data_IF_490101525153
#
_entry.id   IF_490101525153
#
_cell.length_a   1.000
_cell.length_b   1.000
_cell.length_c   1.000
_cell.angle_alpha   90.00
_cell.angle_beta   90.00
_cell.angle_gamma   90.00
#
_symmetry.space_group_name_H-M   'P 1'
#
loop_
_entity.id
_entity.type
_entity.pdbx_description
1 polymer ?
#
# COMPACT_ATOMS: atom_id res chain seq x y z
N UNK A 1 -7.47 3.41 -31.22
CA UNK A 1 -9.28 2.92 -31.65
C UNK A 1 -9.91 3.63 -30.07
N UNK A 2 -10.29 4.77 -29.93
CA UNK A 2 -10.80 5.42 -28.79
C UNK A 2 -12.01 5.10 -28.67
N UNK A 3 -12.24 4.33 -27.47
CA UNK A 3 -14.05 4.34 -26.99
C UNK A 3 -14.52 5.38 -26.51
N UNK A 4 -15.38 5.86 -27.45
CA UNK A 4 -16.48 6.84 -27.18
C UNK A 4 -17.18 6.59 -25.96
N UNK A 5 -17.10 6.34 -24.76
CA UNK A 5 -17.75 6.87 -23.42
C UNK A 5 -19.21 7.95 -23.86
N UNK A 6 -20.05 6.94 -23.74
CA UNK A 6 -21.40 7.79 -24.26
C UNK A 6 -21.79 8.06 -22.72
N UNK A 7 -22.11 9.44 -22.90
CA UNK A 7 -22.26 10.26 -21.26
C UNK A 7 -24.28 10.19 -21.09
N UNK A 8 -24.73 9.23 -20.41
CA UNK A 8 -26.26 9.52 -19.57
C UNK A 8 -26.28 8.57 -18.87
N UNK A 9 -25.24 9.42 -17.62
CA UNK A 9 -25.92 9.68 -16.02
C UNK A 9 -25.17 10.93 -15.48
N UNK A 10 -25.73 11.22 -14.71
CA UNK A 10 -25.42 12.23 -14.05
C UNK A 10 -23.72 12.78 -13.87
N UNK A 11 -23.39 13.56 -14.14
CA UNK A 11 -21.87 13.93 -13.96
C UNK A 11 -21.36 12.83 -12.82
N UNK A 12 -20.32 11.89 -13.30
CA UNK A 12 -19.42 11.10 -12.29
C UNK A 12 -18.66 12.03 -11.06
N UNK A 13 -19.13 11.73 -9.77
CA UNK A 13 -18.46 12.42 -8.49
C UNK A 13 -16.86 12.58 -9.12
N UNK A 14 -15.57 13.53 -8.70
CA UNK A 14 -14.53 13.32 -8.82
C UNK A 14 -13.81 12.95 -7.23
N UNK A 15 -12.92 12.73 -6.85
CA UNK A 15 -12.37 12.29 -5.90
C UNK A 15 -10.67 12.54 -6.05
N UNK A 16 -10.18 13.19 -5.12
CA UNK A 16 -8.87 12.75 -4.47
C UNK A 16 -8.67 12.05 -3.92
N UNK A 17 -7.42 11.16 -4.75
CA UNK A 17 -6.98 9.89 -3.64
C UNK A 17 -5.42 10.44 -2.41
N UNK A 18 -5.67 10.01 -1.79
CA UNK A 18 -4.45 10.23 -0.86
C UNK A 18 -3.08 10.03 -2.02
N UNK A 19 -1.97 10.60 -1.88
CA UNK A 19 -0.70 9.96 -2.55
C UNK A 19 0.03 8.59 -2.26
N UNK A 20 0.63 7.85 -3.43
CA UNK A 20 0.96 6.56 -3.14
C UNK A 20 2.21 6.50 -1.95
N UNK A 21 1.09 5.95 -0.82
CA UNK A 21 2.39 5.53 0.77
C UNK A 21 3.65 5.12 -0.19
N UNK A 22 3.42 4.29 -0.92
CA UNK A 22 4.84 3.16 -1.29
C UNK A 22 5.90 3.92 -2.28
N UNK A 23 5.16 4.42 -3.38
CA UNK A 23 5.98 5.69 -3.48
C UNK A 23 6.90 6.80 -3.13
N UNK A 24 5.85 7.08 -2.20
CA UNK A 24 6.30 8.35 -1.49
C UNK A 24 7.11 7.69 -0.61
N UNK A 25 7.09 6.54 0.44
CA UNK A 25 8.00 5.76 1.24
C UNK A 25 9.77 5.91 0.56
N UNK A 26 10.19 5.38 -0.90
CA UNK A 26 10.82 5.25 -1.69
C UNK A 26 11.72 6.21 -1.75
N UNK A 27 10.54 7.25 -2.47
CA UNK A 27 11.63 8.84 -3.08
C UNK A 27 12.08 9.72 -1.84
N UNK A 28 11.48 9.59 -0.57
CA UNK A 28 11.73 10.17 0.74
C UNK A 28 13.16 9.49 0.88
N UNK A 29 13.52 8.15 0.58
CA UNK A 29 14.74 7.47 1.40
C UNK A 29 15.80 7.59 -0.18
N UNK A 30 15.26 7.37 -1.33
CA UNK A 30 15.91 8.23 -2.49
C UNK A 30 16.90 9.56 -2.69
N UNK A 31 15.51 10.68 -2.22
CA UNK A 31 15.85 11.88 -1.47
C UNK A 31 17.16 12.29 -0.59
N UNK A 32 17.25 11.34 0.36
CA UNK A 32 17.45 11.23 1.38
C UNK A 32 19.49 10.32 0.95
N UNK A 33 19.49 9.24 0.06
CA UNK A 33 20.46 8.96 -0.50
C UNK A 33 21.28 9.90 -1.70
N UNK A 34 20.35 9.92 -2.49
CA UNK A 34 21.07 10.60 -3.60
C UNK A 34 20.29 12.16 -3.56
N UNK A 35 20.78 13.42 -2.81
CA UNK A 35 19.85 14.76 -2.76
C UNK A 35 19.99 15.42 -3.77
N UNK A 36 21.31 15.28 -4.79
CA UNK A 36 21.35 15.90 -6.13
C UNK A 36 20.73 15.74 -7.05
N UNK A 37 20.13 14.35 -7.00
CA UNK A 37 19.53 13.14 -8.17
C UNK A 37 18.28 13.16 -7.95
N UNK A 38 17.11 13.37 -6.95
CA UNK A 38 15.64 13.47 -6.68
C UNK A 38 15.75 14.94 -6.33
N UNK A 39 13.99 15.05 -7.19
CA UNK A 39 13.49 16.82 -6.86
C UNK A 39 12.26 15.87 -6.28
N UNK A 40 11.75 16.56 -5.13
CA UNK A 40 10.00 15.97 -4.43
C UNK A 40 9.81 17.18 -4.84
N UNK A 41 9.92 18.28 -5.71
CA UNK A 41 9.34 20.11 -5.26
C UNK A 41 7.72 19.68 -5.64
N UNK A 42 7.20 18.82 -6.49
CA UNK A 42 5.83 18.48 -6.89
C UNK A 42 4.98 17.44 -5.62
N UNK A 43 5.41 17.19 -4.46
CA UNK A 43 5.10 16.62 -3.39
C UNK A 43 4.99 17.62 -2.08
N UNK A 44 4.20 17.54 -1.35
CA UNK A 44 4.13 17.77 -0.22
C UNK A 44 5.11 17.48 0.29
N UNK A 45 5.45 18.99 1.02
CA UNK A 45 6.53 19.26 2.23
C UNK A 45 6.19 18.31 3.35
N UNK A 46 6.62 17.19 3.84
CA UNK A 46 6.25 17.00 4.85
C UNK A 46 7.07 17.63 6.03
N UNK A 47 6.09 18.49 6.91
CA UNK A 47 6.55 19.43 7.76
C UNK A 47 7.94 19.22 8.31
N UNK A 48 8.83 20.35 8.43
CA UNK A 48 10.17 20.75 9.47
C UNK A 48 9.21 20.47 10.76
N UNK A 49 9.78 19.41 11.23
CA UNK A 49 9.28 18.76 12.94
C UNK A 49 9.82 19.75 13.59
N UNK A 50 9.50 20.90 14.29
CA UNK A 50 9.82 21.15 15.27
C UNK A 50 10.27 23.05 15.01
N UNK A 51 9.58 23.63 13.78
CA UNK A 51 9.79 25.00 13.31
C UNK A 51 8.77 25.25 13.69
N UNK A 52 8.02 25.85 14.25
CA UNK A 52 6.33 26.70 15.09
C UNK A 52 6.86 27.89 14.45
N UNK A 53 7.92 28.46 13.97
CA UNK A 53 8.37 29.77 13.86
C UNK A 53 7.85 30.20 11.82
N UNK A 54 7.63 29.28 11.17
CA UNK A 54 7.58 29.29 9.56
C UNK A 54 6.25 29.98 9.53
N UNK A 55 6.01 30.83 8.36
CA UNK A 55 4.81 31.06 8.31
C UNK A 55 3.93 29.85 7.04
N UNK A 56 2.74 29.89 7.54
CA UNK A 56 2.33 28.24 6.64
C UNK A 56 2.27 29.02 5.34
N UNK A 57 3.59 28.01 4.28
CA UNK A 57 3.43 27.88 3.08
C UNK A 57 1.70 28.17 2.44
N UNK A 58 1.68 29.61 1.68
CA UNK A 58 0.17 29.95 0.68
C UNK A 58 0.44 29.01 -0.57
N UNK A 59 0.15 27.36 -0.37
CA UNK A 59 -0.12 26.46 -1.37
C UNK A 59 -1.96 26.34 -1.20
N UNK A 60 -2.40 26.42 -2.21
CA UNK A 60 -3.69 26.33 -2.59
C UNK A 60 -4.48 24.75 -1.90
N UNK A 61 -5.45 25.53 -1.26
CA UNK A 61 -6.86 24.66 0.13
C UNK A 61 -6.77 23.77 -0.30
N UNK A 62 -6.00 22.62 -0.11
CA UNK A 62 -6.63 20.97 -0.06
C UNK A 62 -4.88 20.47 0.49
N UNK A 63 -4.91 20.79 2.15
CA UNK A 63 -3.88 20.33 2.83
C UNK A 63 -4.87 18.86 2.75
N UNK A 64 -4.34 17.72 1.57
CA UNK A 64 -4.56 16.34 1.83
C UNK A 64 -3.97 16.04 3.24
N UNK A 65 -4.80 15.62 4.14
CA UNK A 65 -4.52 14.94 5.52
C UNK A 65 -2.74 14.17 4.70
N UNK A 66 -2.16 13.91 5.34
CA UNK A 66 -0.82 13.31 4.75
C UNK A 66 -1.20 12.08 5.68
N UNK A 67 -0.96 10.63 4.61
CA UNK A 67 -0.68 9.25 5.83
C UNK A 67 0.16 9.24 6.56
N UNK A 68 -0.31 8.42 7.97
CA UNK A 68 0.98 8.53 9.02
C UNK A 68 1.95 7.82 8.66
N UNK A 69 1.73 6.56 7.86
CA UNK A 69 2.84 6.03 7.39
C UNK A 69 4.28 6.56 6.81
N UNK A 70 3.75 7.75 5.86
CA UNK A 70 4.30 8.69 5.40
C UNK A 70 5.46 9.56 6.33
N UNK A 71 4.30 9.97 6.96
CA UNK A 71 4.99 10.55 8.10
C UNK A 71 5.92 9.73 9.13
N UNK A 72 6.04 8.92 9.29
CA UNK A 72 6.61 8.36 9.87
C UNK A 72 8.16 7.92 9.22
N UNK A 73 7.66 7.76 7.94
CA UNK A 73 9.06 7.54 7.23
C UNK A 73 9.96 9.05 7.10
N UNK A 74 8.98 10.11 7.19
CA UNK A 74 9.72 11.14 7.29
C UNK A 74 10.27 11.68 8.29
N UNK A 75 9.60 11.27 9.51
CA UNK A 75 10.51 10.87 11.20
C UNK A 75 11.79 10.40 10.69
N UNK A 76 11.82 8.90 10.08
CA UNK A 76 13.12 8.81 10.22
C UNK A 76 13.83 9.10 9.23
N UNK A 77 13.70 9.42 8.17
CA UNK A 77 14.77 10.20 7.63
C UNK A 77 15.12 11.40 7.85
N UNK A 78 14.42 12.39 8.51
CA UNK A 78 14.92 13.81 9.44
C UNK A 78 15.70 12.91 10.71
N UNK A 79 15.62 12.01 11.30
CA UNK A 79 16.55 11.77 12.26
C UNK A 79 18.06 11.17 12.06
N UNK A 80 18.15 10.34 10.32
CA UNK A 80 19.23 10.02 10.60
C UNK A 80 20.18 11.24 9.95
N UNK A 81 19.13 12.45 9.16
CA UNK A 81 19.97 13.81 8.54
C UNK A 81 20.37 14.49 9.93
N UNK A 82 19.26 14.56 11.01
CA UNK A 82 19.84 15.42 12.13
C UNK A 82 21.09 14.40 12.90
N UNK A 83 21.21 13.81 13.25
CA UNK A 83 22.05 12.88 13.81
C UNK A 83 23.48 12.75 13.20
N UNK A 84 23.55 12.96 11.73
CA UNK A 84 24.87 13.30 10.80
C UNK A 84 25.25 15.10 10.97
N UNK A 85 24.10 15.46 10.81
CA UNK A 85 24.21 17.13 11.14
C UNK A 85 25.07 17.38 12.65
N UNK A 86 24.46 16.71 13.77
CA UNK A 86 24.31 17.29 15.36
C UNK A 86 25.71 16.27 16.08
N UNK A 87 25.79 15.33 14.87
CA UNK A 87 26.91 14.21 15.80
C UNK A 87 25.79 13.58 16.88
N UNK A 88 24.98 13.69 17.27
CA UNK A 88 24.13 13.65 18.55
C UNK A 88 22.74 12.44 18.17
N UNK A 89 23.09 11.46 19.49
CA UNK A 89 21.64 10.01 18.96
C UNK A 89 20.49 10.86 19.03
N UNK A 90 19.67 10.39 17.75
CA UNK A 90 18.79 10.98 17.28
C UNK A 90 17.37 9.54 17.99
N UNK A 91 16.18 9.75 18.50
CA UNK A 91 15.29 8.73 18.77
C UNK A 91 13.94 9.15 18.00
N UNK A 92 13.57 8.13 17.22
CA UNK A 92 12.29 7.85 16.45
C UNK A 92 11.42 6.76 16.35
N UNK A 93 10.25 7.12 16.80
CA UNK A 93 9.20 5.96 17.14
C UNK A 93 8.39 6.46 15.55
N UNK A 94 8.16 5.04 14.36
CA UNK A 94 7.71 4.65 13.49
C UNK A 94 6.33 4.54 13.64
N UNK A 95 5.85 4.43 14.97
CA UNK A 95 4.35 3.60 15.30
C UNK A 95 4.22 2.35 14.47
N UNK A 96 3.44 1.97 13.70
CA UNK A 96 3.10 0.72 13.37
C UNK A 96 3.71 0.51 11.87
N UNK A 97 4.52 1.73 11.23
CA UNK A 97 4.88 1.75 9.85
C UNK A 97 5.93 0.53 9.37
N UNK A 98 5.79 -0.71 9.21
CA UNK A 98 6.15 -1.23 8.84
C UNK A 98 7.59 -1.09 8.00
N UNK A 99 7.12 0.13 7.00
CA UNK A 99 8.06 0.43 5.37
C UNK A 99 8.77 1.29 6.20
N UNK A 100 8.20 2.26 7.00
CA UNK A 100 9.51 3.12 7.50
C UNK A 100 10.33 2.44 8.24
N UNK A 101 10.09 1.52 9.07
CA UNK A 101 11.04 1.05 10.16
C UNK A 101 11.82 0.12 9.15
N UNK A 102 11.84 -0.65 8.41
CA UNK A 102 12.63 -1.42 7.45
C UNK A 102 13.36 -0.59 6.76
N UNK A 103 12.86 0.47 5.79
CA UNK A 103 13.60 1.39 5.14
C UNK A 103 14.52 2.25 5.45
N UNK A 104 13.84 2.43 7.32
CA UNK A 104 15.04 3.57 8.02
C UNK A 104 16.04 2.78 8.68
N UNK A 105 15.58 1.67 8.85
CA UNK A 105 16.88 0.80 9.79
C UNK A 105 17.78 0.60 8.88
N UNK A 106 17.78 0.31 7.22
CA UNK A 106 18.80 0.11 6.11
C UNK A 106 19.43 1.15 6.11
N UNK A 107 18.41 2.20 5.78
CA UNK A 107 19.16 4.00 5.71
C UNK A 107 20.33 4.58 7.34
N UNK A 108 19.93 4.24 8.34
CA UNK A 108 20.19 4.55 9.31
C UNK A 108 21.70 3.78 9.31
N UNK A 109 21.62 2.43 9.54
CA UNK A 109 22.82 1.52 8.99
C UNK A 109 23.95 1.74 8.38
N UNK A 110 23.31 2.46 6.91
CA UNK A 110 24.26 2.38 5.50
C UNK A 110 24.84 4.07 5.59
N UNK A 111 24.37 5.02 6.22
CA UNK A 111 25.00 6.25 6.32
C UNK A 111 25.54 6.65 7.37
N UNK A 112 27.07 7.01 6.98
CA UNK A 112 27.99 7.13 7.99
C UNK A 112 27.53 8.31 8.56
N UNK A 113 28.22 7.94 10.30
CA UNK A 113 28.09 9.38 11.12
C UNK A 113 26.59 9.02 11.67
N UNK A 114 25.52 8.31 10.98
CA UNK A 114 24.34 8.38 11.94
C UNK A 114 24.42 7.63 13.18
N UNK A 115 23.48 8.06 14.22
CA UNK A 115 23.10 7.47 15.08
C UNK A 115 21.84 7.78 15.58
N UNK A 116 20.99 6.99 15.46
CA UNK A 116 19.76 6.72 15.72
C UNK A 116 19.20 5.54 16.39
N UNK A 117 18.48 5.71 17.36
CA UNK A 117 17.36 4.87 17.86
C UNK A 117 15.80 4.76 17.14
N UNK A 118 15.67 3.54 16.44
CA UNK A 118 14.48 3.31 15.84
C UNK A 118 13.60 2.55 17.02
N UNK A 119 12.46 2.95 16.80
CA UNK A 119 11.04 2.28 17.88
C UNK A 119 10.04 2.43 17.03
N UNK A 120 9.30 1.44 17.71
CA UNK A 120 8.21 1.26 16.63
C UNK A 120 7.23 0.84 18.01
N UNK A 121 5.75 0.14 17.34
CA UNK A 121 5.00 -0.19 17.99
C UNK A 121 5.21 -1.90 18.14
N UNK A 122 4.62 -2.37 19.79
CA UNK A 122 5.26 -3.72 20.06
C UNK A 122 4.53 -4.50 18.74
N UNK A 123 3.43 -4.39 17.84
CA UNK A 123 3.50 -5.34 16.54
C UNK A 123 4.11 -5.41 15.42
N UNK A 124 5.13 -4.44 15.22
CA UNK A 124 6.47 -4.20 14.49
C UNK A 124 7.26 -5.65 15.30
N UNK A 125 7.27 -6.07 16.66
CA UNK A 125 8.49 -7.05 17.01
C UNK A 125 8.06 -8.47 16.92
N UNK A 126 6.66 -8.45 15.99
CA UNK A 126 6.22 -9.86 15.82
C UNK A 126 6.21 -9.64 13.93
N UNK A 127 6.60 -9.09 13.32
CA UNK A 127 7.01 -8.74 12.00
C UNK A 127 8.36 -9.42 11.72
N UNK A 128 8.58 -9.88 10.67
CA UNK A 128 10.05 -10.57 10.33
C UNK A 128 10.74 -9.43 9.85
N UNK A 129 11.95 -9.18 10.63
CA UNK A 129 12.92 -8.05 10.47
C UNK A 129 14.00 -9.13 9.91
N UNK A 130 14.43 -9.89 10.69
CA UNK A 130 15.91 -10.75 10.65
C UNK A 130 16.51 -11.39 9.42
N UNK A 131 16.07 -11.39 8.53
CA UNK A 131 15.94 -11.46 7.00
C UNK A 131 17.29 -10.22 6.55
N UNK A 132 16.20 -8.77 7.16
CA UNK A 132 17.06 -7.95 6.64
C UNK A 132 17.92 -7.75 7.27
N UNK A 133 18.57 -7.83 8.73
CA UNK A 133 19.11 -7.46 9.72
C UNK A 133 20.47 -8.68 9.24
N UNK A 134 20.15 -9.77 9.05
CA UNK A 134 21.13 -10.66 8.48
C UNK A 134 22.17 -10.06 7.51
N UNK A 135 21.31 -9.87 6.66
CA UNK A 135 21.69 -9.25 5.11
C UNK A 135 22.47 -7.82 5.36
N UNK A 136 22.16 -6.97 6.05
CA UNK A 136 23.02 -5.76 6.70
C UNK A 136 23.94 -5.97 7.42
N UNK A 137 24.46 -7.17 8.24
CA UNK A 137 25.29 -7.33 8.84
C UNK A 137 26.41 -8.16 7.88
N UNK A 138 26.59 -9.03 6.60
CA UNK A 138 26.83 -9.66 6.29
C UNK A 138 27.43 -8.26 5.04
N UNK A 139 26.75 -7.16 5.06
CA UNK A 139 27.40 -5.85 4.12
C UNK A 139 28.40 -5.27 5.24
N UNK A 140 28.00 -5.87 6.66
CA UNK A 140 28.97 -5.03 7.73
C UNK A 140 28.71 -3.97 8.47
N UNK A 141 27.21 -3.85 8.45
CA UNK A 141 26.45 -3.28 9.64
C UNK A 141 26.90 -3.96 11.02
N UNK A 142 26.56 -2.96 11.71
CA UNK A 142 26.78 -3.16 13.53
C UNK A 142 25.20 -2.93 13.93
N UNK A 143 24.72 -4.21 14.31
CA UNK A 143 23.45 -3.73 14.45
C UNK A 143 23.42 -4.84 16.01
N UNK A 144 23.03 -4.50 17.05
CA UNK A 144 22.51 -5.14 18.51
C UNK A 144 21.29 -5.60 18.72
N UNK A 145 20.76 -6.75 18.78
CA UNK A 145 19.33 -7.38 18.90
C UNK A 145 18.68 -7.31 17.58
N UNK A 146 17.49 -8.18 17.40
CA UNK A 146 16.78 -8.19 16.05
C UNK A 146 15.12 -7.52 16.28
N UNK A 147 14.75 -7.18 17.24
CA UNK A 147 13.67 -6.66 17.49
C UNK A 147 13.88 -4.87 17.83
N UNK A 148 13.32 -4.28 17.72
CA UNK A 148 13.08 -3.24 18.27
C UNK A 148 12.73 -2.77 19.64
N UNK A 149 13.51 -1.89 20.33
CA UNK A 149 14.31 -0.39 19.71
C UNK A 149 15.82 -1.33 19.21
N UNK A 150 15.79 -0.53 17.97
CA UNK A 150 16.91 -0.47 17.17
C UNK A 150 18.16 0.35 17.04
N UNK A 151 19.19 0.34 17.90
CA UNK A 151 20.07 1.44 18.34
C UNK A 151 21.14 1.27 16.86
N UNK A 152 20.90 1.85 15.86
CA UNK A 152 21.40 2.14 14.97
C UNK A 152 23.44 3.02 15.05
N UNK A 153 24.45 2.78 14.84
CA UNK A 153 25.61 3.37 14.39
C UNK A 153 25.76 3.17 13.18
N UNK A 154 25.35 4.22 12.11
CA UNK A 154 25.87 4.30 10.63
C UNK A 154 27.33 4.38 10.16
N UNK A 155 27.41 3.08 8.94
CA UNK A 155 28.72 3.64 8.94
C UNK A 155 28.61 3.14 7.29
N UNK A 156 29.72 3.68 6.24
CA UNK A 156 29.63 3.19 5.42
C UNK A 156 30.06 1.81 5.45
N UNK A 157 28.76 1.24 4.84
CA UNK A 157 28.74 -0.80 4.48
C UNK A 157 29.67 -0.59 2.61
N UNK A 158 29.81 -2.18 3.16
CA UNK A 158 31.09 -2.57 2.17
C UNK A 158 30.13 -2.68 0.89
N UNK A 159 29.50 -3.45 1.10
CA UNK A 159 28.78 -3.95 -0.46
C UNK A 159 28.77 -5.28 -1.04
N UNK A 160 28.70 -5.27 -1.95
CA UNK A 160 29.14 -7.02 -2.71
C UNK A 160 27.99 -7.93 -2.42
N UNK A 161 28.30 -9.30 -2.71
CA UNK A 161 27.22 -10.35 -2.33
C UNK A 161 26.52 -10.40 -0.79
N UNK A 162 25.14 -10.12 -0.91
CA UNK A 162 24.43 -11.06 0.27
C UNK A 162 23.40 -11.98 -0.09
N UNK A 163 22.96 -12.51 0.93
CA UNK A 163 22.07 -13.44 0.62
C UNK A 163 20.80 -12.76 1.55
N UNK A 164 19.41 -12.96 0.90
CA UNK A 164 18.34 -12.36 1.47
C UNK A 164 17.12 -13.55 1.74
N UNK A 165 16.63 -13.87 2.59
CA UNK A 165 15.05 -14.54 2.43
C UNK A 165 14.25 -13.24 1.92
N UNK A 166 13.42 -13.42 1.42
CA UNK A 166 12.61 -12.53 0.54
C UNK A 166 11.15 -13.11 0.50
N UNK A 167 10.77 -14.00 1.17
CA UNK A 167 9.60 -15.16 0.88
C UNK A 167 8.29 -14.45 2.19
N UNK A 168 8.64 -13.60 3.15
CA UNK A 168 8.40 -12.75 4.16
C UNK A 168 7.90 -11.43 3.43
N UNK A 169 8.50 -10.75 2.95
CA UNK A 169 8.33 -9.52 2.71
C UNK A 169 9.21 -8.92 1.16
N UNK A 170 9.07 -8.48 0.37
CA UNK A 170 9.48 -7.63 -0.60
C UNK A 170 10.14 -6.26 -0.12
N UNK A 171 9.65 -6.04 1.07
CA UNK A 171 10.23 -3.95 1.42
C UNK A 171 12.08 -4.92 1.95
N UNK A 172 11.92 -5.90 2.34
CA UNK A 172 13.72 -6.39 2.76
C UNK A 172 14.38 -6.25 1.30
N UNK A 173 14.53 -6.72 0.32
CA UNK A 173 14.91 -6.25 -0.72
C UNK A 173 14.88 -4.72 -1.44
N UNK A 174 13.62 -4.31 -1.42
CA UNK A 174 13.83 -2.90 -1.22
C UNK A 174 14.54 -1.64 -0.28
N UNK A 175 14.73 -2.06 0.69
CA UNK A 175 15.41 -1.32 1.40
C UNK A 175 17.05 -1.82 1.50
N UNK A 176 17.26 -3.24 0.78
CA UNK A 176 18.79 -3.40 0.27
C UNK A 176 19.00 -2.36 -0.94
N UNK A 177 17.69 -2.16 -1.71
CA UNK A 177 18.56 -1.99 -3.50
C UNK A 177 18.37 -0.17 -2.94
N UNK A 178 17.39 0.47 -2.21
CA UNK A 178 17.90 1.63 -1.93
C UNK A 178 18.77 2.14 -1.32
N UNK A 179 19.87 1.47 -0.64
CA UNK A 179 20.88 1.77 0.49
C UNK A 179 22.25 1.55 -0.57
N UNK A 180 22.10 1.50 -1.84
CA UNK A 180 22.93 0.77 -2.76
C UNK A 180 24.28 1.49 -3.28
N UNK A 181 23.50 3.06 -3.88
CA UNK A 181 24.08 4.34 -3.75
C UNK A 181 25.16 4.61 -2.64
N UNK A 182 25.19 4.12 -1.30
CA UNK A 182 25.66 4.41 -0.13
C UNK A 182 26.81 3.05 0.03
N UNK A 183 27.12 1.79 -0.75
CA UNK A 183 28.11 1.19 -0.49
C UNK A 183 29.34 1.41 -1.43
N UNK A 184 30.53 1.09 -0.78
CA UNK A 184 31.67 0.82 -1.56
C UNK A 184 31.66 -0.06 -2.54
N UNK A 185 31.01 -0.82 -2.82
CA UNK A 185 31.13 -1.64 -3.91
C UNK A 185 29.46 -2.25 -4.67
N UNK A 186 29.30 -2.48 -5.76
CA UNK A 186 28.05 -2.86 -6.57
C UNK A 186 27.54 -3.86 -5.67
N UNK A 187 25.97 -3.51 -4.93
CA UNK A 187 25.32 -4.60 -4.16
C UNK A 187 24.87 -5.61 -5.17
N UNK A 188 25.29 -7.04 -4.57
CA UNK A 188 24.47 -8.21 -5.30
C UNK A 188 23.24 -8.81 -4.10
N UNK A 189 22.34 -9.15 -4.37
CA UNK A 189 21.82 -9.77 -3.68
C UNK A 189 20.95 -11.43 -3.77
N UNK A 190 21.91 -12.51 -3.73
CA UNK A 190 20.64 -13.48 -3.69
C UNK A 190 19.58 -14.03 -2.93
N UNK A 191 18.76 -13.90 -3.80
CA UNK A 191 17.51 -14.51 -2.96
C UNK A 191 17.60 -16.12 -2.46
N UNK A 192 17.66 -16.51 -1.64
CA UNK A 192 17.08 -17.90 -0.68
C UNK A 192 15.97 -18.69 -1.11
N UNK A 193 15.18 -17.93 -1.11
CA UNK A 193 13.69 -18.01 -1.52
C UNK A 193 13.12 -17.33 -2.16
N UNK A 194 11.81 -17.59 -2.80
CA UNK A 194 11.02 -16.63 -4.03
C UNK A 194 10.50 -15.40 -3.68
N UNK A 195 10.78 -14.37 -4.17
CA UNK A 195 10.35 -13.10 -3.58
C UNK A 195 8.72 -12.93 -3.30
N UNK A 196 8.41 -12.85 -2.53
CA UNK A 196 6.65 -12.72 -2.45
C UNK A 196 6.45 -10.88 -3.29
N UNK A 197 5.51 -10.64 -3.73
CA UNK A 197 5.24 -9.10 -4.19
C UNK A 197 5.97 -8.42 -4.74
N UNK A 198 6.66 -8.85 -5.80
CA UNK A 198 7.24 -8.74 -6.39
C UNK A 198 7.55 -7.34 -7.16
N UNK A 199 6.20 -6.96 -7.63
CA UNK A 199 6.11 -5.47 -8.24
C UNK A 199 6.53 -4.42 -7.21
N UNK A 200 6.53 -4.64 -5.86
CA UNK A 200 6.88 -3.47 -5.05
C UNK A 200 9.11 -3.03 -5.25
N UNK A 201 9.10 -4.74 -5.53
CA UNK A 201 10.86 -4.58 -5.59
C UNK A 201 11.04 -3.87 -6.71
N UNK A 202 10.34 -4.41 -8.02
CA UNK A 202 10.16 -3.59 -9.49
C UNK A 202 10.20 -1.97 -9.51
N UNK A 203 9.31 -1.81 -8.16
CA UNK A 203 9.13 -0.39 -8.54
C UNK A 203 10.35 0.45 -8.07
N UNK A 204 11.05 -0.32 -6.90
CA UNK A 204 12.40 0.49 -6.39
C UNK A 204 13.14 0.20 -7.04
N UNK A 205 13.89 -0.45 -8.29
CA UNK A 205 14.14 -1.00 -9.65
C UNK A 205 14.29 0.25 -10.36
N UNK A 206 12.88 0.89 -11.13
CA UNK A 206 12.49 1.37 -11.53
C UNK A 206 12.78 2.71 -11.43
N UNK A 207 12.58 3.41 -10.13
CA UNK A 207 13.27 4.56 -9.45
C UNK A 207 14.95 4.62 -9.64
N UNK A 208 15.45 3.52 -9.16
CA UNK A 208 16.62 3.78 -9.71
C UNK A 208 17.55 3.75 -10.44
N UNK A 209 16.81 3.30 -11.71
CA UNK A 209 17.39 3.19 -13.06
C UNK A 209 17.14 4.61 -13.30
N UNK A 210 15.98 5.66 -13.19
CA UNK A 210 15.39 6.68 -13.14
C UNK A 210 16.84 7.72 -12.84
N UNK A 211 17.20 7.03 -11.99
CA UNK A 211 18.40 8.32 -11.29
C UNK A 211 19.71 7.75 -11.15
N UNK A 212 20.09 6.67 -12.50
CA UNK A 212 21.36 6.54 -12.95
C UNK A 212 22.24 5.22 -12.50
N UNK A 213 21.17 4.64 -11.72
CA UNK A 213 21.65 3.35 -11.64
C UNK A 213 21.30 2.18 -12.63
N UNK A 214 22.03 1.07 -13.07
CA UNK A 214 21.54 -0.08 -13.43
C UNK A 214 20.92 -1.08 -12.11
N UNK A 215 19.95 -1.70 -12.86
CA UNK A 215 19.11 -2.66 -11.40
C UNK A 215 19.25 -4.15 -12.81
N UNK A 216 19.82 -4.91 -12.54
CA UNK A 216 19.72 -6.47 -13.01
C UNK A 216 18.99 -7.34 -12.04
N UNK A 217 18.40 -7.95 -12.62
CA UNK A 217 17.87 -9.02 -12.01
C UNK A 217 17.46 -10.31 -12.59
N UNK A 218 17.38 -11.56 -12.13
CA UNK A 218 16.66 -12.42 -12.48
C UNK A 218 15.52 -13.09 -11.40
N UNK A 219 15.59 -14.49 -11.54
CA UNK A 219 14.37 -15.14 -10.62
C UNK A 219 14.83 -15.16 -9.12
N UNK A 220 16.53 -15.42 -8.99
CA UNK A 220 17.10 -15.68 -7.69
C UNK A 220 17.91 -13.94 -7.74
N UNK A 221 18.37 -13.51 -8.17
CA UNK A 221 19.49 -12.31 -8.09
C UNK A 221 19.41 -11.19 -8.45
N UNK A 222 19.68 -10.10 -7.55
CA UNK A 222 19.50 -8.66 -8.05
C UNK A 222 20.82 -7.92 -7.96
N UNK A 223 21.21 -7.43 -8.81
CA UNK A 223 22.37 -6.61 -8.77
C UNK A 223 22.72 -5.23 -9.13
N UNK A 224 22.60 -4.21 -8.30
CA UNK A 224 23.01 -2.55 -8.32
C UNK A 224 24.09 -2.10 -8.45
N UNK A 225 24.76 -1.36 -9.68
CA UNK A 225 25.81 -0.76 -9.75
C UNK A 225 25.35 0.55 -10.71
N UNK A 226 26.35 2.01 -10.16
CA UNK A 226 26.40 2.56 -11.02
C UNK A 226 26.38 2.86 -12.68
N UNK A 227 25.55 3.39 -13.91
CA UNK A 227 25.65 3.29 -15.02
C UNK A 227 26.88 3.80 -15.58
N UNK A 228 27.73 4.62 -15.11
CA UNK A 228 28.54 5.17 -15.43
C UNK A 228 29.96 4.36 -14.61
N UNK A 229 31.09 4.49 -15.20
CA UNK A 229 32.15 3.96 -14.27
C UNK A 229 32.75 4.66 -13.61
N UNK A 230 32.48 5.87 -13.41
CA UNK A 230 32.90 7.03 -12.60
C UNK A 230 31.75 7.15 -11.23
N UNK A 231 32.36 6.61 -10.06
CA UNK A 231 31.57 7.08 -8.83
C UNK A 231 30.72 8.27 -8.56
N UNK A 232 30.73 8.90 -9.75
CA UNK A 232 30.02 10.57 -9.52
C UNK A 232 28.99 11.00 -10.83
N UNK A 233 28.17 9.74 -11.03
CA UNK A 233 27.01 9.66 -11.95
C UNK A 233 26.28 10.75 -11.09
N UNK A 234 25.99 12.38 -11.17
CA UNK A 234 24.86 13.17 -11.26
C UNK A 234 24.17 13.76 -12.23
N UNK A 235 22.96 13.62 -11.96
CA UNK A 235 22.24 14.33 -13.56
C UNK A 235 23.03 15.61 -13.86
N UNK A 236 22.66 15.97 -14.61
CA UNK A 236 23.06 17.50 -15.06
C UNK A 236 21.81 18.63 -14.37
N UNK A 237 20.86 17.74 -13.50
CA UNK A 237 19.50 18.42 -13.07
C UNK A 237 19.15 17.42 -12.33
N UNK A 238 18.64 17.43 -10.94
CA UNK A 238 17.94 16.62 -10.21
C UNK A 238 16.68 15.95 -11.39
N UNK A 239 15.97 14.80 -11.20
CA UNK A 239 14.70 14.28 -11.64
C UNK A 239 13.60 14.82 -10.80
N UNK A 240 12.91 15.27 -11.29
CA UNK A 240 11.48 15.64 -10.72
C UNK A 240 10.56 15.05 -10.72
N UNK A 241 10.09 14.15 -9.73
CA UNK A 241 8.89 13.11 -9.27
C UNK A 241 7.67 13.38 -9.18
N UNK A 242 6.62 13.00 -10.35
CA UNK A 242 5.56 13.69 -10.01
C UNK A 242 4.84 13.14 -9.56
N UNK A 243 3.75 13.56 -8.42
CA UNK A 243 2.87 13.13 -7.42
C UNK A 243 1.98 12.20 -8.21
N UNK A 244 2.13 11.07 -7.84
CA UNK A 244 0.96 9.78 -7.95
C UNK A 244 -0.22 9.01 -6.93
N UNK A 245 -1.57 9.03 -7.42
CA UNK A 245 -2.49 8.88 -5.97
C UNK A 245 -1.92 7.61 -6.00
N UNK A 246 -2.39 6.50 -5.35
CA UNK A 246 -2.40 5.49 -4.66
C UNK A 246 -3.63 4.45 -5.19
N UNK A 247 -3.47 3.82 -5.85
CA UNK A 247 -3.44 2.30 -6.56
C UNK A 247 -4.58 1.46 -5.85
N UNK A 248 -3.61 1.25 -4.71
CA UNK A 248 -4.75 0.42 -3.21
C UNK A 248 -5.88 1.45 -2.75
N UNK A 249 -5.58 2.30 -2.40
CA UNK A 249 -7.04 3.56 -2.35
C UNK A 249 -8.06 3.72 -3.72
N UNK A 250 -7.80 3.36 -4.73
CA UNK A 250 -8.38 3.33 -6.25
C UNK A 250 -9.43 2.20 -6.04
N UNK A 251 -8.44 0.86 -5.61
CA UNK A 251 -9.37 -0.67 -5.54
C UNK A 251 -10.63 0.02 -4.93
N UNK A 252 -10.54 0.09 -3.71
CA UNK A 252 -11.35 -0.04 -2.67
C UNK A 252 -12.64 1.23 -3.45
N UNK A 253 -12.15 2.57 -4.06
CA UNK A 253 -13.29 2.95 -4.90
C UNK A 253 -13.94 2.28 -6.25
N UNK A 254 -13.10 0.95 -6.74
CA UNK A 254 -13.33 0.18 -7.82
C UNK A 254 -14.37 -0.27 -7.20
N UNK A 255 -14.40 -1.18 -5.96
CA UNK A 255 -15.00 -2.24 -5.51
C UNK A 255 -16.35 -1.58 -4.47
N UNK A 256 -16.17 -0.13 -4.00
CA UNK A 256 -17.95 0.95 -4.26
C UNK A 256 -18.28 0.51 -5.29
N UNK A 257 -17.83 1.10 -6.48
CA UNK A 257 -18.54 1.10 -7.90
C UNK A 257 -19.33 -0.60 -8.35
N UNK A 258 -18.46 -1.46 -7.51
CA UNK A 258 -19.07 -2.73 -7.93
C UNK A 258 -20.35 -2.32 -7.25
N UNK A 259 -20.55 -2.34 -5.50
CA UNK A 259 -21.45 -3.04 -5.09
C UNK A 259 -22.62 -1.51 -5.34
N UNK A 260 -22.03 -0.41 -5.97
CA UNK A 260 -23.50 0.39 -5.81
C UNK A 260 -23.68 0.65 -7.16
N UNK A 261 -23.04 0.66 -8.24
CA UNK A 261 -23.19 1.40 -9.68
C UNK A 261 -23.03 2.35 -9.84
N UNK A 262 -22.32 3.13 -8.93
CA UNK A 262 -22.08 4.45 -9.13
C UNK A 262 -20.41 4.43 -9.98
N UNK A 263 -20.61 5.29 -10.66
CA UNK A 263 -19.23 5.82 -11.33
C UNK A 263 -18.64 6.68 -10.72
N UNK A 264 -17.56 7.29 -10.96
CA UNK A 264 -16.60 8.14 -9.97
C UNK A 264 -15.10 8.11 -10.98
N UNK A 265 -14.60 9.42 -10.70
CA UNK A 265 -13.49 9.60 -11.60
C UNK A 265 -12.86 10.17 -10.57
N UNK A 266 -11.36 9.39 -10.64
CA UNK A 266 -10.64 9.21 -9.72
C UNK A 266 -9.44 10.29 -10.29
N UNK A 267 -9.07 11.47 -9.96
CA UNK A 267 -8.04 12.67 -10.29
C UNK A 267 -6.55 12.17 -10.25
N UNK A 268 -5.92 12.67 -11.28
CA UNK A 268 -4.44 12.23 -11.73
C UNK A 268 -4.30 10.74 -11.50
N UNK A 269 -4.60 9.45 -11.68
CA UNK A 269 -4.30 8.24 -11.56
C UNK A 269 -4.11 8.34 -12.58
N UNK A 270 -2.83 7.05 -12.96
CA UNK A 270 -2.26 7.17 -14.28
C UNK A 270 -2.23 4.96 -14.67
N UNK A 271 -2.74 4.88 -16.05
CA UNK A 271 -2.96 3.42 -15.82
C UNK A 271 -1.42 3.17 -16.11
N UNK A 272 -0.27 3.95 -16.45
CA UNK A 272 1.30 4.13 -16.50
C UNK A 272 1.83 3.67 -15.52
N UNK A 273 1.21 4.05 -14.29
CA UNK A 273 1.83 3.63 -12.94
C UNK A 273 3.07 2.66 -12.51
N UNK A 274 4.17 3.02 -11.75
CA UNK A 274 5.07 2.04 -11.46
C UNK A 274 4.56 1.09 -10.41
N UNK A 275 3.14 1.61 -9.67
CA UNK A 275 2.48 0.60 -8.93
C UNK A 275 1.56 -0.83 -9.54
N UNK A 276 2.19 -1.94 -8.53
CA UNK A 276 1.44 -3.04 -8.90
C UNK A 276 0.37 -3.21 -8.90
N UNK A 277 -0.15 -1.94 -7.72
CA UNK A 277 -1.75 -2.60 -7.62
C UNK A 277 -2.65 -2.10 -8.88
N UNK A 278 -2.22 -1.13 -9.64
CA UNK A 278 -2.54 -1.21 -10.98
C UNK A 278 -3.19 -2.39 -11.60
N UNK A 279 -2.50 -3.43 -11.52
CA UNK A 279 -2.98 -4.68 -11.88
C UNK A 279 -4.92 -5.23 -11.34
N UNK A 280 -5.38 -4.33 -10.34
CA UNK A 280 -6.78 -4.68 -9.59
C UNK A 280 -6.99 -4.40 -10.51
N UNK A 281 -7.48 -3.54 -11.75
CA UNK A 281 -8.20 -3.12 -12.83
C UNK A 281 -8.98 -4.34 -13.68
N UNK A 282 -8.20 -5.89 -13.65
CA UNK A 282 -8.11 -7.08 -14.22
C UNK A 282 -9.40 -7.62 -13.50
N UNK A 283 -9.00 -7.41 -12.25
CA UNK A 283 -9.88 -8.41 -11.05
C UNK A 283 -11.72 -7.50 -11.03
N UNK A 284 -11.37 -6.19 -11.14
CA UNK A 284 -12.59 -5.76 -10.74
C UNK A 284 -13.34 -5.88 -12.30
N UNK A 285 -12.98 -5.94 -13.45
CA UNK A 285 -13.32 -6.37 -14.37
C UNK A 285 -14.51 -7.49 -14.23
N UNK A 286 -13.64 -8.48 -13.79
CA UNK A 286 -14.74 -9.74 -13.18
C UNK A 286 -16.02 -8.93 -11.97
N UNK A 287 -16.03 -8.14 -11.57
CA UNK A 287 -17.00 -7.76 -11.15
C UNK A 287 -17.73 -6.86 -12.16
N UNK A 288 -18.04 -6.30 -13.04
CA UNK A 288 -18.56 -5.48 -13.70
C UNK A 288 -17.98 -3.75 -13.80
N UNK A 289 -17.00 -3.53 -13.15
CA UNK A 289 -16.50 -2.56 -13.29
C UNK A 289 -15.15 -2.28 -14.51
N UNK A 290 -15.37 -1.31 -15.04
CA UNK A 290 -13.94 -0.37 -15.91
C UNK A 290 -13.49 0.52 -15.81
N UNK A 291 -12.10 0.60 -15.79
CA UNK A 291 -11.39 2.04 -15.74
C UNK A 291 -11.02 2.08 -16.72
N UNK A 292 -11.13 3.38 -17.13
CA UNK A 292 -10.54 3.81 -18.38
C UNK A 292 -10.25 5.41 -17.95
N UNK A 293 -8.75 5.71 -18.75
CA UNK A 293 -8.20 7.17 -18.83
C UNK A 293 -9.62 8.70 -19.32
N UNK A 294 -9.48 9.33 -18.85
CA UNK A 294 -9.81 10.27 -19.46
C UNK A 294 -9.01 11.86 -18.84
N UNK A 295 -9.83 12.89 -19.28
CA UNK A 295 -9.01 13.96 -19.00
C UNK A 295 -9.34 14.06 -17.44
N UNK A 296 -7.89 14.25 -17.25
CA UNK A 296 -8.03 14.58 -15.52
C UNK A 296 -7.69 13.13 -14.26
N UNK A 297 -7.38 11.77 -15.25
CA UNK A 297 -7.31 10.66 -14.30
C UNK A 297 -8.29 9.49 -14.83
N UNK A 298 -8.70 8.78 -14.34
CA UNK A 298 -9.17 7.59 -14.46
C UNK A 298 -10.73 7.49 -13.98
N UNK A 299 -11.53 7.35 -15.05
CA UNK A 299 -12.80 7.03 -14.76
C UNK A 299 -13.34 5.45 -14.25
N UNK A 300 -14.18 5.33 -13.29
CA UNK A 300 -14.43 3.86 -12.60
C UNK A 300 -15.66 3.85 -13.30
N UNK A 301 -16.23 3.05 -13.76
CA UNK A 301 -17.32 2.83 -14.34
C UNK A 301 -18.10 1.30 -14.40
N UNK A 302 -19.28 1.60 -14.21
CA UNK A 302 -20.74 0.31 -14.25
C UNK A 302 -21.04 0.12 -15.48
N UNK A 303 -21.22 -0.19 -16.52
CA UNK A 303 -21.82 -0.16 -18.09
C UNK A 303 -23.24 -0.63 -17.56
N UNK A 304 -23.86 0.11 -17.80
CA UNK A 304 -25.65 0.07 -18.30
C UNK A 304 -25.75 -1.10 -18.59
N UNK A 305 -26.49 -2.42 -17.94
CA UNK A 305 -26.41 -3.71 -17.79
C UNK A 305 -25.48 -4.76 -17.07
N UNK A 306 -24.70 -3.87 -16.53
CA UNK A 306 -23.90 -4.88 -15.44
C UNK A 306 -25.09 -4.46 -14.00
N UNK A 307 -25.59 -5.17 -13.56
CA UNK A 307 -26.79 -4.59 -12.80
C UNK A 307 -25.54 -4.64 -11.33
N UNK A 308 -26.17 -3.09 -10.96
CA UNK A 308 -26.08 -3.01 -9.55
C UNK A 308 -27.41 -3.80 -8.47
N UNK A 309 -26.83 -4.64 -7.56
CA UNK A 309 -28.09 -5.08 -6.52
C UNK A 309 -28.26 -3.82 -5.89
N UNK A 310 -29.87 -3.59 -5.73
CA UNK A 310 -30.42 -2.67 -5.12
C UNK A 310 -30.46 -2.95 -3.97
N UNK A 311 -30.00 -1.85 -3.30
CA UNK A 311 -30.13 -1.58 -1.80
C UNK A 311 -31.65 -1.62 -1.01
N UNK A 312 -31.76 -2.36 0.03
CA UNK A 312 -32.99 -2.44 1.01
C UNK A 312 -34.27 -3.01 0.32
N UNK A 313 -34.38 -4.31 -0.12
CA UNK A 313 -35.71 -4.46 0.39
C UNK A 313 -35.72 -6.28 -0.29
N UNK A 314 -36.62 -6.87 0.01
CA UNK A 314 -36.98 -8.55 0.36
C UNK A 314 -37.18 -9.21 -0.83
N UNK A 315 -36.66 -8.95 -1.52
CA UNK A 315 -36.17 -10.41 -2.88
C UNK A 315 -35.12 -9.73 -4.27
N UNK A 316 -34.17 -10.06 -3.67
CA UNK A 316 -32.95 -10.07 -4.69
C UNK A 316 -32.91 -11.66 -5.34
N UNK A 317 -33.36 -11.59 -6.11
CA UNK A 317 -33.38 -12.27 -7.33
C UNK A 317 -32.78 -11.30 -8.70
N UNK A 318 -31.61 -11.05 -8.50
CA UNK A 318 -30.69 -10.18 -9.58
C UNK A 318 -29.99 -10.87 -10.29
N UNK A 319 -29.52 -11.01 -11.43
CA UNK A 319 -28.78 -12.29 -12.20
C UNK A 319 -27.59 -10.89 -12.65
N UNK A 320 -26.60 -11.39 -11.79
CA UNK A 320 -25.24 -10.62 -12.18
C UNK A 320 -25.01 -11.46 -13.38
N UNK A 321 -24.30 -10.71 -14.27
CA UNK A 321 -23.35 -10.69 -15.30
C UNK A 321 -22.35 -11.29 -15.10
N UNK A 322 -22.53 -12.89 -15.79
CA UNK A 322 -21.34 -13.80 -15.17
C UNK A 322 -21.34 -14.59 -13.77
N UNK A 323 -22.14 -15.63 -14.20
CA UNK A 323 -22.23 -16.79 -12.57
C UNK A 323 -21.20 -17.86 -12.73
N UNK A 324 -19.76 -16.99 -13.72
CA UNK A 324 -18.75 -18.30 -13.66
C UNK A 324 -17.95 -17.77 -11.85
N UNK A 325 -17.49 -18.35 -11.10
CA UNK A 325 -16.69 -18.48 -9.89
C UNK A 325 -15.60 -17.53 -10.38
N UNK A 326 -15.47 -16.92 -9.29
CA UNK A 326 -13.94 -16.10 -9.43
C UNK A 326 -12.61 -16.82 -9.01
N UNK A 327 -11.68 -16.95 -9.73
CA UNK A 327 -10.44 -17.04 -9.86
C UNK A 327 -8.92 -15.78 -9.56
N UNK A 328 -8.76 -16.08 -8.65
CA UNK A 328 -7.66 -14.82 -8.29
C UNK A 328 -6.58 -15.01 -7.64
N UNK A 329 -5.75 -14.29 -8.25
CA UNK A 329 -4.10 -14.51 -7.59
C UNK A 329 -3.68 -13.38 -7.01
N UNK A 330 -3.46 -13.07 -6.17
CA UNK A 330 -3.29 -11.70 -5.03
C UNK A 330 -1.90 -11.67 -4.60
N UNK A 331 -1.00 -13.03 -5.19
CA UNK A 331 0.42 -12.83 -4.62
C UNK A 331 1.41 -11.56 -5.35
N UNK A 332 1.00 -10.67 -6.28
CA UNK A 332 1.44 -9.51 -6.45
C UNK A 332 0.75 -8.44 -5.90
N UNK A 333 -0.29 -8.39 -5.46
CA UNK A 333 -1.06 -7.07 -5.15
C UNK A 333 -1.95 -7.58 -4.06
N UNK A 334 -0.98 -8.37 -2.96
CA UNK A 334 -1.89 -8.63 -1.83
C UNK A 334 -2.65 -7.40 -1.07
N UNK A 335 -2.46 -6.20 -1.16
CA UNK A 335 -2.82 -5.29 -0.52
C UNK A 335 -4.28 -5.10 -0.95
N UNK A 336 -4.40 -5.34 -2.42
CA UNK A 336 -5.72 -5.17 -2.59
C UNK A 336 -7.08 -6.41 -2.29
N UNK A 337 -6.29 -7.49 -1.69
CA UNK A 337 -6.85 -8.86 -1.78
C UNK A 337 -8.47 -8.08 -0.59
N UNK A 338 -8.32 -7.73 0.48
CA UNK A 338 -9.11 -7.71 1.56
C UNK A 338 -10.23 -7.05 1.18
N UNK A 339 -10.13 -5.93 0.37
CA UNK A 339 -11.31 -4.90 0.04
C UNK A 339 -11.99 -5.41 -1.05
N UNK A 340 -11.26 -6.45 -2.18
CA UNK A 340 -11.98 -6.76 -3.44
C UNK A 340 -12.78 -8.33 -3.04
N UNK A 341 -12.30 -8.40 -2.23
CA UNK A 341 -12.81 -10.36 -1.55
C UNK A 341 -13.96 -9.62 -0.93
N UNK A 342 -13.89 -8.90 0.12
CA UNK A 342 -15.40 -8.15 0.65
C UNK A 342 -16.25 -7.93 -0.20
N UNK A 343 -16.14 -7.06 -1.21
CA UNK A 343 -16.80 -6.74 -2.45
C UNK A 343 -17.28 -7.71 -3.37
N UNK A 344 -16.97 -8.69 -3.59
CA UNK A 344 -17.15 -10.36 -3.97
C UNK A 344 -17.96 -11.20 -3.35
N UNK A 345 -17.54 -11.18 -1.99
CA UNK A 345 -18.50 -11.92 -0.98
C UNK A 345 -19.71 -11.34 -0.76
N UNK A 346 -20.24 -9.58 -0.77
CA UNK A 346 -21.00 -9.00 -0.37
C UNK A 346 -21.70 -8.46 -1.84
N UNK A 347 -21.28 -9.07 -2.86
CA UNK A 347 -22.02 -9.30 -4.76
C UNK A 347 -22.65 -10.37 -4.67
N UNK A 348 -22.41 -11.52 -3.61
CA UNK A 348 -23.17 -12.68 -3.29
C UNK A 348 -22.32 -13.91 -5.06
N UNK A 349 -20.91 -13.30 -4.84
CA UNK A 349 -20.08 -14.01 -5.94
C UNK A 349 -19.57 -15.19 -5.28
N UNK A 350 -19.26 -16.54 -6.12
CA UNK A 350 -18.45 -17.56 -5.25
C UNK A 350 -17.05 -17.39 -6.37
N UNK A 351 -15.84 -18.02 -5.88
CA UNK A 351 -14.93 -18.13 -6.23
C UNK A 351 -13.43 -18.47 -4.87
N UNK A 352 -12.42 -18.66 -5.81
CA UNK A 352 -10.98 -19.10 -4.96
C UNK A 352 -10.23 -18.10 -5.05
N UNK A 353 -9.84 -17.14 -4.10
CA UNK A 353 -8.46 -16.32 -3.96
C UNK A 353 -7.21 -17.33 -3.61
N UNK A 354 -5.70 -17.01 -3.88
CA UNK A 354 -4.50 -17.96 -3.62
C UNK A 354 -3.49 -16.47 -4.03
N UNK A 355 -2.50 -16.51 -3.36
CA UNK A 355 -1.18 -15.73 -3.03
C UNK A 355 -1.73 -14.99 -1.94
N UNK A 356 -2.15 -15.60 -1.00
CA UNK A 356 -2.72 -14.49 0.33
C UNK A 356 -1.87 -14.73 2.00
N UNK A 357 -0.52 -15.56 1.52
CA UNK A 357 0.49 -16.42 2.64
C UNK A 357 1.10 -14.88 3.29
N UNK A 358 0.87 -13.37 2.85
CA UNK A 358 1.57 -12.89 3.12
C UNK A 358 0.21 -12.00 4.08
N UNK A 359 -0.42 -11.79 3.88
CA UNK A 359 -1.77 -11.67 4.93
C UNK A 359 -2.16 -11.19 5.81
N UNK A 360 -1.10 -13.11 6.64
CA UNK A 360 -0.77 -13.23 8.08
C UNK A 360 -0.22 -12.40 8.83
N UNK A 361 1.11 -12.03 8.15
CA UNK A 361 2.33 -11.28 8.58
C UNK A 361 1.57 -9.36 8.73
N UNK A 362 0.36 -9.11 8.07
CA UNK A 362 0.03 -7.47 8.05
C UNK A 362 -0.02 -6.82 9.84
N UNK A 363 -0.46 -5.91 9.82
CA UNK A 363 -1.25 -5.21 11.10
C UNK A 363 -2.34 -6.07 12.03
N UNK A 364 -3.30 -6.78 11.17
CA UNK A 364 -3.68 -7.92 12.06
C UNK A 364 -3.15 -8.98 10.85
N UNK A 365 -4.08 -10.23 11.52
CA UNK A 365 -4.47 -11.77 10.57
C UNK A 365 -5.50 -11.39 9.59
N UNK A 366 -5.24 -11.07 8.46
CA UNK A 366 -6.28 -10.04 7.99
C UNK A 366 -6.67 -11.67 7.15
N UNK A 367 -6.62 -12.63 6.91
CA UNK A 367 -6.87 -14.11 6.34
C UNK A 367 -8.25 -14.57 8.05
N UNK A 368 -7.80 -13.80 9.47
CA UNK A 368 -8.93 -13.99 10.03
C UNK A 368 -10.18 -13.00 9.50
N UNK A 369 -9.69 -11.24 9.23
CA UNK A 369 -10.74 -10.82 9.17
C UNK A 369 -11.63 -11.26 7.77
N UNK A 370 -11.05 -12.34 7.18
CA UNK A 370 -11.51 -12.82 5.70
C UNK A 370 -13.01 -12.96 6.33
N UNK A 371 -12.53 -14.29 7.55
CA UNK A 371 -13.04 -14.59 7.77
C UNK A 371 -14.75 -14.50 8.34
N UNK A 372 -14.51 -13.32 9.29
CA UNK A 372 -15.38 -12.85 9.94
C UNK A 372 -16.32 -11.98 9.18
N UNK A 373 -16.02 -11.30 7.99
CA UNK A 373 -16.76 -10.62 6.90
C UNK A 373 -17.24 -11.98 6.26
N UNK A 374 -16.80 -12.90 5.69
CA UNK A 374 -17.80 -14.12 5.34
C UNK A 374 -19.04 -14.35 6.75
N UNK A 375 -18.57 -14.29 7.36
CA UNK A 375 -18.97 -14.98 8.40
C UNK A 375 -20.59 -13.96 8.43
N UNK A 376 -20.51 -12.52 8.79
CA UNK A 376 -21.49 -11.24 8.61
C UNK A 376 -22.52 -10.77 7.81
N UNK A 377 -21.91 -11.51 6.67
CA UNK A 377 -22.44 -11.67 5.12
C UNK A 377 -23.14 -13.42 5.08
N UNK A 378 -23.02 -14.27 5.67
CA UNK A 378 -23.70 -15.72 5.57
C UNK A 378 -22.81 -16.00 4.43
N UNK A 379 -21.83 -15.86 4.32
CA UNK A 379 -20.81 -16.84 3.55
C UNK A 379 -20.06 -17.76 3.84
N UNK A 380 -20.49 -19.07 2.98
CA UNK A 380 -19.59 -20.27 3.05
C UNK A 380 -18.57 -20.48 3.04
N UNK A 381 -17.46 -20.10 3.28
CA UNK A 381 -15.53 -20.24 3.00
C UNK A 381 -15.07 -21.64 3.63
N UNK A 382 -13.80 -21.72 3.31
CA UNK A 382 -12.85 -22.53 3.53
C UNK A 382 -11.67 -21.31 3.34
N UNK A 383 -10.42 -21.78 4.02
CA UNK A 383 -9.20 -20.81 4.04
C UNK A 383 -7.85 -21.78 4.37
N UNK A 384 -6.93 -21.62 3.67
CA UNK A 384 -5.66 -21.94 4.59
C UNK A 384 -4.61 -20.63 4.56
N UNK A 385 -3.23 -21.42 4.53
CA UNK A 385 -1.99 -19.97 4.54
C UNK A 385 -2.26 -19.40 3.38
N UNK A 386 -2.67 -19.93 2.24
CA UNK A 386 -2.42 -19.24 1.01
C UNK A 386 -3.65 -19.02 0.08
N UNK A 387 -4.89 -19.46 0.34
CA UNK A 387 -6.10 -19.87 -0.29
C UNK A 387 -7.21 -19.28 0.69
N UNK A 388 -8.43 -19.14 -0.15
CA UNK A 388 -9.54 -18.43 0.26
C UNK A 388 -10.32 -18.84 -0.99
N UNK A 389 -11.80 -20.02 -0.55
CA UNK A 389 -12.85 -20.23 -1.28
C UNK A 389 -14.12 -19.85 -0.96
N UNK A 390 -14.89 -19.34 -1.16
CA UNK A 390 -16.35 -18.79 -0.96
C UNK A 390 -17.54 -18.52 -1.67
N UNK A 391 -18.67 -18.74 -1.61
CA UNK A 391 -19.65 -18.98 -1.87
C UNK A 391 -20.80 -18.70 -0.81
N UNK A 392 -21.82 -18.03 -1.72
CA UNK A 392 -23.12 -17.73 -1.22
C UNK A 392 -23.27 -18.93 -0.06
N UNK A 393 -23.80 -18.87 1.60
CA UNK A 393 -24.52 -19.67 1.94
C UNK A 393 -25.81 -19.75 2.55
N UNK A 394 -26.82 -20.61 2.97
CA UNK A 394 -27.59 -20.60 2.93
C UNK A 394 -28.92 -19.86 3.65
N UNK A 395 -27.93 -18.83 4.25
CA UNK A 395 -28.67 -17.62 5.17
C UNK A 395 -27.31 -16.15 4.48
N UNK A 396 -26.52 -16.10 3.27
CA UNK A 396 -26.58 -15.49 2.73
C UNK A 396 -27.88 -14.12 2.39
N UNK A 397 -27.37 -12.98 3.00
CA UNK A 397 -28.78 -11.75 2.71
C UNK A 397 -29.57 -12.17 3.87
N UNK A 398 -29.75 -12.99 4.80
CA UNK A 398 -30.69 -13.08 5.53
C UNK A 398 -30.75 -12.41 7.18
N UNK A 399 -29.32 -11.62 7.47
CA UNK A 399 -29.57 -10.62 8.64
C UNK A 399 -30.38 -9.85 8.57
N UNK A 400 -32.18 -10.07 9.13
CA UNK A 400 -32.79 -9.98 9.49
C UNK A 400 -33.14 -10.12 11.36
N UNK A 401 -33.00 -9.26 12.02
CA UNK A 401 -33.11 -9.51 13.29
C UNK A 401 -34.34 -9.62 13.21
N UNK A 402 -35.40 -11.33 13.93
CA UNK A 402 -36.06 -11.77 14.35
C UNK A 402 -36.82 -10.66 14.92
N UNK A 403 -37.03 -9.59 15.00
CA UNK A 403 -37.26 -7.92 15.78
C UNK A 403 -37.98 -7.35 14.70
N UNK A 404 -37.54 -7.50 13.62
CA UNK A 404 -37.91 -6.40 12.81
C UNK A 404 -37.05 -5.24 12.92
N UNK A 405 -36.06 -5.27 13.66
CA UNK A 405 -34.72 -3.78 14.05
C UNK A 405 -34.01 -4.13 13.58
N UNK A 406 -33.29 -3.33 11.99
CA UNK A 406 -32.09 -4.08 12.09
C UNK A 406 -31.43 -2.88 13.00
N UNK A 407 -30.94 -3.85 13.81
CA UNK A 407 -29.75 -3.20 14.62
C UNK A 407 -28.31 -2.87 14.02
N UNK A 408 -27.22 -1.87 14.43
CA UNK A 408 -26.24 -1.98 13.18
C UNK A 408 -25.06 -2.62 13.72
N UNK A 409 -24.40 -3.18 13.32
CA UNK A 409 -23.60 -4.62 13.99
C UNK A 409 -21.66 -3.46 14.20
N UNK A 410 -21.77 -3.51 15.82
CA UNK A 410 -20.68 -2.85 15.88
C UNK A 410 -19.37 -3.61 15.57
N UNK A 411 -18.11 -3.39 14.46
CA UNK A 411 -16.99 -4.39 13.95
C UNK A 411 -15.74 -2.86 14.45
N UNK A 412 -14.81 -4.02 15.02
CA UNK A 412 -13.34 -3.07 14.84
C UNK A 412 -12.96 -3.25 13.93
N UNK A 413 -11.68 -2.81 13.55
CA UNK A 413 -10.46 -3.52 12.23
C UNK A 413 -9.73 -3.45 13.15
N UNK A 414 -9.19 -3.13 14.53
CA UNK A 414 -8.07 -3.57 15.18
C UNK A 414 -7.16 -2.96 14.62
N UNK A 415 -7.41 -1.75 14.53
CA UNK A 415 -6.15 -0.89 13.71
C UNK A 415 -5.57 -0.79 12.83
N UNK A 416 -6.18 -2.00 11.77
CA UNK A 416 -6.04 -2.07 10.50
C UNK A 416 -6.57 -1.46 9.41
N UNK A 417 -6.28 -0.47 8.79
CA UNK A 417 -7.30 0.38 7.99
C UNK A 417 -7.59 -0.46 6.65
N UNK A 418 -7.29 -1.67 6.14
CA UNK A 418 -7.59 -2.66 5.33
C UNK A 418 -9.11 -3.43 5.75
N UNK A 419 -9.20 -3.61 6.85
CA UNK A 419 -10.07 -3.74 7.54
C UNK A 419 -11.18 -3.08 7.95
N UNK A 420 -10.79 -1.99 7.73
CA UNK A 420 -11.58 -0.91 8.27
C UNK A 420 -12.76 -0.35 6.81
N UNK A 421 -12.14 -0.79 5.79
CA UNK A 421 -12.21 -0.52 4.30
C UNK A 421 -12.99 -1.60 3.73
N UNK A 422 -13.10 -2.51 4.48
CA UNK A 422 -13.57 -4.16 4.09
C UNK A 422 -14.90 -4.09 5.06
N UNK A 423 -14.99 -3.56 6.18
CA UNK A 423 -16.20 -3.27 7.01
C UNK A 423 -17.09 -2.19 6.15
N UNK A 424 -16.55 -1.17 5.75
CA UNK A 424 -17.09 -0.40 5.12
C UNK A 424 -17.93 -0.51 3.79
N UNK A 425 -17.12 -1.62 3.06
CA UNK A 425 -17.63 -2.17 2.14
C UNK A 425 -19.10 -2.99 2.44
N UNK A 426 -18.75 -4.13 3.54
CA UNK A 426 -19.98 -4.99 3.97
C UNK A 426 -20.81 -3.77 4.50
N UNK A 427 -20.51 -2.95 4.90
CA UNK A 427 -21.47 -1.43 5.18
C UNK A 427 -22.59 -1.47 4.03
N UNK A 428 -22.13 -1.77 2.86
CA UNK A 428 -23.24 -1.36 1.75
C UNK A 428 -24.23 -2.45 1.59
N UNK A 429 -24.15 -3.31 2.15
CA UNK A 429 -25.03 -4.54 2.78
C UNK A 429 -26.04 -4.69 3.63
N UNK A 430 -25.09 -4.71 4.80
CA UNK A 430 -25.40 -4.98 6.29
C UNK A 430 -25.05 -3.95 7.17
N UNK A 431 -25.88 -2.96 8.04
CA UNK A 431 -25.57 -2.22 9.41
C UNK A 431 -24.16 -2.37 9.83
N UNK A 432 -23.03 -1.69 9.39
CA UNK A 432 -22.26 -2.06 9.95
C UNK A 432 -21.67 -0.77 10.61
N UNK A 433 -21.49 -0.74 11.73
CA UNK A 433 -20.46 0.87 12.39
C UNK A 433 -18.99 0.14 13.04
N UNK A 434 -18.17 1.04 12.43
CA UNK A 434 -16.85 0.60 12.53
C UNK A 434 -16.53 1.28 13.87
N UNK A 435 -15.78 0.73 15.08
CA UNK A 435 -15.18 1.57 16.20
C UNK A 435 -14.31 2.19 15.90
N UNK A 436 -13.24 1.62 15.62
CA UNK A 436 -11.73 2.42 15.65
C UNK A 436 -12.18 3.05 13.72
N UNK A 437 -12.66 4.21 13.93
CA UNK A 437 -12.47 5.00 12.16
C UNK A 437 -11.34 5.34 12.20
N UNK A 438 -10.56 5.26 12.48
CA UNK A 438 -9.16 6.62 12.69
C UNK A 438 -8.40 5.79 12.26
N UNK A 439 -8.15 4.57 12.30
CA UNK A 439 -7.42 3.53 11.60
C UNK A 439 -7.10 3.46 10.45
N UNK A 440 -8.27 4.10 9.70
CA UNK A 440 -8.09 4.37 7.93
C UNK A 440 -6.42 5.31 7.80
N UNK A 441 -6.35 6.57 8.25
CA UNK A 441 -5.51 7.63 8.75
C UNK A 441 -3.88 7.06 8.40
N UNK A 442 -3.87 5.94 8.58
CA UNK A 442 -2.40 5.28 8.34
C UNK A 442 -2.05 5.04 6.61
N UNK A 443 -3.26 5.20 5.96
CA UNK A 443 -3.03 5.03 4.18
C UNK A 443 -3.74 5.90 3.55
N UNK A 444 -4.59 6.65 4.49
CA UNK A 444 -6.27 7.14 3.60
C UNK A 444 -6.49 7.73 4.70
N UNK A 445 -5.85 8.96 5.17
CA UNK A 445 -6.94 9.92 5.90
C UNK A 445 -8.11 10.47 5.58
N UNK A 446 -8.67 10.95 4.39
CA UNK A 446 -9.98 11.23 3.88
C UNK A 446 -10.75 10.11 3.56
N UNK A 447 -10.33 9.02 3.76
CA UNK A 447 -10.85 7.64 3.29
C UNK A 447 -12.97 8.17 3.68
N UNK A 448 -13.34 8.04 4.65
CA UNK A 448 -14.80 8.33 4.78
C UNK A 448 -15.67 9.81 4.56
N UNK A 449 -14.83 10.75 4.42
CA UNK A 449 -15.48 11.72 2.99
C UNK A 449 -15.22 11.12 1.83
N UNK A 450 -14.90 10.41 1.53
CA UNK A 450 -14.41 10.37 -0.16
C UNK A 450 -15.50 8.86 0.05
N UNK A 451 -15.51 8.04 1.18
CA UNK A 451 -16.31 7.27 0.53
C UNK A 451 -17.98 7.42 0.59
N UNK A 452 -18.13 9.03 1.72
CA UNK A 452 -19.34 9.02 1.48
C UNK A 452 -19.87 9.97 0.05
N UNK A 453 -19.16 10.52 -0.85
CA UNK A 453 -19.01 11.21 -1.42
C UNK A 453 -19.46 10.26 -2.45
N UNK A 454 -18.54 9.04 -2.62
CA UNK A 454 -19.04 8.56 -3.61
C UNK A 454 -20.22 7.38 -3.54
N UNK A 455 -20.40 7.18 -2.23
CA UNK A 455 -21.94 6.40 -2.16
C UNK A 455 -23.19 7.63 -2.26
N UNK A 456 -22.85 8.63 -2.38
CA UNK A 456 -23.70 9.73 -1.81
C UNK A 456 -24.70 10.23 -1.22
N UNK A 457 -24.23 9.74 0.47
CA UNK A 457 -24.44 9.71 1.02
C UNK A 457 -24.14 11.33 1.90
#
# INVERSE_FOLDING_TARGET
>A
MGALFGSTQGAASELDLPLSKSLWNRLQVLCAVLPDCVDLSEWPEVGAFGDESKPESKAPNHRLDQPEDVLAMARAVEAVRRSCATGTWQRVDVGPAGTAWRFGLALALATPGAKVVLEGHARLQERPIEPLVNALRSLGAELEGGVPPHRCTGRRLRGGPCTLDASASSQHLSALLMIAPLLEEPLTVQLSAPLVSAPYAHMTAALLRRVGYSVEFDEATWRVHPLSNSNEFTPPKPIVFEREPDWSAAAVHGAVAALTGKSVQLRDLRLDSLQGDRAVGALLANLGVRMGTVSGGILVDVPLGAQAVPSTSSNIRGKVHGNAPLDWDFAEIPDTAQPLLAAAMALGRSGKAVGLHTLAGKEINRMDGLLELAEVLGVSCTADSDSFTFSPGSNFGQMQDTAGTVSSLHRSARGDHRQAFAWALVGLRVPVTVIDPDCVRKSYPDFWRNFSVHVGA
#
